data_IF_421182396997
#
_entry.id   IF_421182396997
#
_cell.length_a   1.000
_cell.length_b   1.000
_cell.length_c   1.000
_cell.angle_alpha   90.00
_cell.angle_beta   90.00
_cell.angle_gamma   90.00
#
_symmetry.space_group_name_H-M   'P 1'
#
loop_
_entity.id
_entity.type
_entity.pdbx_description
1 polymer ?
#
# COMPACT_ATOMS: atom_id res chain seq x y z
N UNK A 1 -7.88 -11.31 8.55
CA UNK A 1 -6.39 -12.00 9.67
C UNK A 1 -7.34 -13.50 9.94
N UNK A 2 -6.43 -14.35 10.29
CA UNK A 2 -6.20 -16.07 10.85
C UNK A 2 -6.55 -15.75 12.79
N UNK A 3 -7.76 -16.39 13.13
CA UNK A 3 -7.62 -16.28 14.43
C UNK A 3 -6.81 -17.37 15.46
N UNK A 4 -5.26 -16.63 15.56
CA UNK A 4 -4.16 -17.62 16.60
C UNK A 4 -4.31 -17.80 17.94
N UNK A 5 -4.39 -19.14 18.71
CA UNK A 5 -4.18 -18.94 20.09
C UNK A 5 -2.52 -19.55 20.38
N UNK A 6 -2.25 -18.46 20.81
CA UNK A 6 -1.13 -18.95 21.67
C UNK A 6 -0.83 -18.90 22.91
N UNK A 7 0.01 -19.73 23.96
CA UNK A 7 0.46 -19.88 25.31
C UNK A 7 1.87 -19.07 25.47
N UNK A 8 1.77 -17.97 26.30
CA UNK A 8 2.98 -17.49 26.62
C UNK A 8 3.34 -17.83 28.39
N UNK A 9 4.21 -17.80 28.57
CA UNK A 9 4.66 -17.77 30.40
C UNK A 9 3.66 -16.50 31.02
N UNK A 10 3.15 -16.79 32.49
CA UNK A 10 2.71 -15.27 32.72
C UNK A 10 3.30 -14.40 32.73
N UNK A 11 4.53 -14.42 33.45
CA UNK A 11 5.70 -13.23 33.33
C UNK A 11 5.74 -12.31 32.23
N UNK A 12 5.88 -13.24 31.00
CA UNK A 12 5.92 -12.39 29.72
C UNK A 12 4.43 -11.69 29.15
N UNK A 13 3.22 -12.59 29.59
CA UNK A 13 1.78 -11.88 29.09
C UNK A 13 1.99 -10.78 30.09
N UNK A 14 2.54 -10.56 31.23
CA UNK A 14 1.83 -9.45 32.32
C UNK A 14 2.92 -8.14 31.83
N UNK A 15 4.25 -8.62 31.49
CA UNK A 15 4.93 -7.83 31.06
C UNK A 15 4.68 -7.34 29.43
N UNK A 16 4.15 -7.88 28.79
CA UNK A 16 3.63 -7.55 26.91
C UNK A 16 2.26 -6.70 27.48
N UNK A 17 1.43 -6.75 28.30
CA UNK A 17 0.30 -6.21 28.82
C UNK A 17 0.40 -4.92 29.11
N UNK A 18 1.36 -5.09 29.84
CA UNK A 18 1.86 -3.20 30.71
C UNK A 18 2.96 -2.43 29.77
N UNK A 19 3.41 -3.02 28.55
CA UNK A 19 3.96 -2.19 27.79
C UNK A 19 2.67 -1.94 26.45
N UNK A 20 2.11 -3.14 26.25
CA UNK A 20 0.51 -2.36 25.53
C UNK A 20 -0.49 -1.21 26.41
N UNK A 21 -0.23 -1.11 27.38
CA UNK A 21 -1.29 -0.13 28.05
C UNK A 21 -0.69 0.87 28.08
N UNK A 22 0.98 0.58 28.14
CA UNK A 22 1.75 2.00 27.83
C UNK A 22 2.00 2.79 26.76
N UNK A 23 1.90 2.33 25.68
CA UNK A 23 1.64 2.53 23.92
C UNK A 23 0.34 2.77 23.47
N UNK A 24 -0.93 2.61 24.56
CA UNK A 24 -2.37 2.89 23.80
C UNK A 24 -2.11 1.72 23.40
N UNK A 25 -2.07 0.93 22.97
CA UNK A 25 -2.02 -0.29 21.88
C UNK A 25 -2.87 -2.05 22.33
N UNK A 26 -3.52 -2.30 21.61
CA UNK A 26 -3.90 -3.56 22.09
C UNK A 26 -2.89 -4.92 22.08
N UNK A 27 -2.89 -5.71 22.79
CA UNK A 27 -2.10 -6.50 23.25
C UNK A 27 -1.95 -7.60 22.20
N UNK A 28 -2.71 -7.59 20.93
CA UNK A 28 -3.07 -8.19 19.90
C UNK A 28 -1.92 -7.00 18.87
N UNK A 29 -1.88 -5.83 18.89
CA UNK A 29 -1.28 -5.25 17.83
C UNK A 29 -0.36 -5.32 18.29
N UNK A 30 0.81 -5.32 19.66
CA UNK A 30 1.65 -5.54 20.29
C UNK A 30 2.62 -6.86 19.89
N UNK A 31 1.37 -8.08 19.43
CA UNK A 31 2.33 -9.39 19.18
C UNK A 31 2.20 -9.31 17.93
N UNK A 32 1.31 -8.74 17.11
CA UNK A 32 1.23 -8.25 15.70
C UNK A 32 2.89 -7.78 15.33
N UNK A 33 3.19 -6.67 15.51
CA UNK A 33 4.11 -5.45 15.55
C UNK A 33 5.36 -6.58 15.63
N UNK A 34 5.53 -7.47 16.43
CA UNK A 34 6.56 -8.44 17.33
C UNK A 34 6.95 -9.00 16.29
N UNK A 35 5.74 -9.94 15.87
CA UNK A 35 6.44 -10.89 14.84
C UNK A 35 6.40 -10.19 13.42
N UNK A 36 6.23 -9.48 13.09
CA UNK A 36 6.65 -8.67 12.23
C UNK A 36 8.14 -7.99 11.89
N UNK A 37 8.29 -7.30 13.08
CA UNK A 37 9.59 -7.08 13.48
C UNK A 37 10.86 -8.40 13.37
N UNK A 38 10.40 -9.23 14.02
CA UNK A 38 11.14 -11.03 14.00
C UNK A 38 11.45 -11.21 12.41
N UNK A 39 10.03 -11.28 11.55
CA UNK A 39 10.40 -11.31 10.54
C UNK A 39 10.95 -11.01 9.61
N UNK A 40 11.28 -9.55 9.76
CA UNK A 40 11.57 -7.92 8.91
C UNK A 40 13.51 -8.46 8.94
N UNK A 41 13.71 -9.05 10.48
CA UNK A 41 15.20 -8.94 10.82
C UNK A 41 15.91 -11.05 10.85
N UNK A 42 14.84 -11.76 10.75
CA UNK A 42 15.74 -12.94 10.73
C UNK A 42 15.06 -14.02 9.49
N UNK A 43 14.05 -13.54 8.96
CA UNK A 43 13.26 -13.86 7.64
C UNK A 43 14.42 -14.27 6.60
N UNK A 44 14.66 -15.57 6.00
CA UNK A 44 15.32 -15.39 4.56
C UNK A 44 14.74 -14.69 3.58
N UNK A 45 15.64 -14.09 2.95
CA UNK A 45 14.86 -13.09 1.55
C UNK A 45 14.06 -13.84 1.04
N UNK A 46 13.11 -13.39 0.92
CA UNK A 46 11.42 -13.93 -0.01
C UNK A 46 12.40 -14.34 -1.00
N UNK A 47 12.03 -15.54 -2.10
CA UNK A 47 12.72 -15.77 -3.21
C UNK A 47 11.81 -14.38 -4.39
N UNK A 48 12.23 -13.75 -4.72
CA UNK A 48 11.20 -12.50 -5.34
C UNK A 48 10.74 -13.52 -6.19
N UNK A 49 8.83 -13.62 -5.86
CA UNK A 49 7.79 -13.77 -6.86
C UNK A 49 7.97 -12.79 -8.07
N UNK A 50 8.42 -13.28 -9.23
CA UNK A 50 8.04 -12.29 -10.68
C UNK A 50 7.11 -11.40 -10.47
N UNK A 51 7.75 -10.58 -10.21
CA UNK A 51 6.33 -8.86 -10.45
C UNK A 51 5.82 -9.07 -11.52
N UNK A 52 5.08 -9.12 -12.21
CA UNK A 52 4.37 -8.90 -13.70
C UNK A 52 3.93 -7.54 -13.84
N UNK A 53 4.10 -6.94 -14.98
CA UNK A 53 3.41 -5.39 -14.84
C UNK A 53 2.10 -5.76 -15.13
N UNK A 54 0.99 -5.77 -14.18
CA UNK A 54 -0.55 -5.42 -14.72
C UNK A 54 -0.58 -5.00 -16.28
N UNK A 55 -1.45 -5.54 -17.03
CA UNK A 55 -2.10 -5.62 -18.30
C UNK A 55 -2.40 -3.75 -18.07
N UNK A 56 -2.15 -2.75 -19.18
CA UNK A 56 -2.66 -1.72 -19.47
C UNK A 56 -4.16 -1.73 -18.82
N UNK A 57 -4.62 -0.73 -18.63
CA UNK A 57 -6.07 -0.47 -18.27
C UNK A 57 -6.88 0.24 -19.71
N UNK A 58 -7.64 0.25 -20.44
CA UNK A 58 -7.87 0.59 -21.56
C UNK A 58 -8.24 1.90 -21.02
N UNK A 59 -7.51 3.48 -20.60
CA UNK A 59 -8.03 4.65 -20.22
C UNK A 59 -8.64 5.29 -21.24
N UNK A 60 -9.18 4.61 -22.38
CA UNK A 60 -9.51 5.53 -23.98
C UNK A 60 -8.36 6.64 -24.61
N UNK A 61 -7.32 5.84 -24.19
CA UNK A 61 -7.04 6.59 -25.19
C UNK A 61 -6.83 6.14 -26.63
N UNK A 62 -6.59 7.28 -27.21
CA UNK A 62 -6.93 7.31 -28.86
C UNK A 62 -6.00 7.09 -29.99
N UNK A 63 -5.04 7.29 -29.31
CA UNK A 63 -3.66 6.59 -30.27
C UNK A 63 -2.70 8.34 -30.77
N UNK A 64 -2.64 9.27 -30.52
CA UNK A 64 -2.29 10.36 -30.35
C UNK A 64 -0.35 9.95 -30.17
N UNK A 65 -0.21 10.83 -30.93
CA UNK A 65 1.61 10.78 -31.35
C UNK A 65 2.19 11.75 -30.08
N UNK A 66 3.14 11.35 -29.23
CA UNK A 66 3.91 11.91 -28.19
C UNK A 66 3.82 13.71 -27.98
N UNK A 67 3.80 14.03 -29.31
CA UNK A 67 3.97 15.52 -29.92
C UNK A 67 2.18 15.81 -29.74
N UNK A 68 1.45 15.39 -30.33
CA UNK A 68 -0.14 15.75 -30.36
C UNK A 68 -0.80 15.48 -28.68
N UNK A 69 0.06 14.88 -28.26
CA UNK A 69 -0.27 14.14 -26.63
C UNK A 69 -0.38 15.67 -25.90
N UNK A 70 1.00 16.32 -26.41
CA UNK A 70 1.41 17.40 -25.55
C UNK A 70 0.47 18.84 -25.79
N UNK A 71 0.15 18.75 -27.20
CA UNK A 71 -0.64 19.89 -27.61
C UNK A 71 -2.07 19.59 -27.19
N UNK A 72 -2.18 18.56 -27.36
CA UNK A 72 -3.66 18.21 -26.13
C UNK A 72 -3.66 18.47 -25.03
N UNK A 73 -2.97 18.05 -24.15
CA UNK A 73 -3.14 17.83 -22.72
C UNK A 73 -2.52 19.45 -22.09
N UNK A 74 -2.31 20.38 -23.26
CA UNK A 74 -1.80 22.04 -22.88
C UNK A 74 -3.10 22.42 -23.31
N UNK A 75 -4.35 22.40 -23.62
CA UNK A 75 -5.07 22.99 -24.43
C UNK A 75 -6.03 22.86 -23.07
N UNK A 76 -6.30 24.24 -22.15
CA UNK A 76 -7.28 24.72 -20.84
C UNK A 76 -8.47 24.63 -21.26
N UNK A 77 -8.85 24.22 -20.36
CA UNK A 77 -10.85 24.80 -20.15
C UNK A 77 -11.54 25.85 -21.10
N UNK A 78 -10.51 27.06 -20.81
CA UNK A 78 -10.97 28.66 -21.53
C UNK A 78 -10.51 28.52 -22.91
N UNK A 79 -9.98 27.39 -23.57
CA UNK A 79 -9.11 27.93 -25.04
C UNK A 79 -10.26 26.95 -25.48
N UNK A 80 -11.02 26.23 -25.03
CA UNK A 80 -11.92 25.41 -25.85
C UNK A 80 -13.56 25.94 -25.93
N UNK A 81 -13.38 27.25 -25.05
CA UNK A 81 -14.90 27.98 -24.85
C UNK A 81 -14.62 29.21 -25.96
N UNK A 82 -13.54 29.17 -26.28
CA UNK A 82 -13.40 30.67 -27.46
C UNK A 82 -13.70 30.30 -29.09
N UNK A 83 -13.67 28.42 -29.27
CA UNK A 83 -13.98 28.40 -30.58
C UNK A 83 -15.33 28.63 -30.69
N UNK A 84 -15.75 29.60 -32.06
CA UNK A 84 -17.03 29.60 -32.46
C UNK A 84 -17.85 27.92 -33.06
N UNK A 85 -18.60 27.62 -31.73
CA UNK A 85 -19.31 26.77 -32.79
C UNK A 85 -19.92 27.10 -34.33
N UNK A 86 -20.35 26.72 -35.25
CA UNK A 86 -20.85 26.65 -36.76
C UNK A 86 -21.94 27.00 -36.85
#
# INVERSE_FOLDING_TARGET
MVRTQVQLPDDVYDRAKRLAEAREISLADLMRRGLEHILSVDAPPETPTAWNLPAPRHLGWTGLSADALKDEAQITTSEVELEPQP
#
